data_IF_136423841721
#
_entry.id   IF_136423841721
#
_cell.length_a   1.000
_cell.length_b   1.000
_cell.length_c   1.000
_cell.angle_alpha   90.00
_cell.angle_beta   90.00
_cell.angle_gamma   90.00
#
_symmetry.space_group_name_H-M   'P 1'
#
loop_
_entity.id
_entity.type
_entity.pdbx_description
1 polymer ?
#
# COMPACT_ATOMS: atom_id res chain seq x y z
N UNK A 1 -0.93 23.53 -33.29
CA UNK A 1 -1.94 22.84 -32.36
C UNK A 1 -1.83 21.48 -32.66
N UNK A 2 -1.07 20.56 -31.76
CA UNK A 2 -1.34 19.09 -32.10
C UNK A 2 -3.00 18.54 -32.09
N UNK A 3 -3.38 18.10 -32.97
CA UNK A 3 -4.96 17.40 -32.85
C UNK A 3 -4.72 16.11 -32.03
N UNK A 4 -5.58 16.08 -31.18
CA UNK A 4 -5.27 14.81 -29.87
C UNK A 4 -6.22 13.60 -31.23
N UNK A 5 -5.21 13.21 -31.70
CA UNK A 5 -5.33 11.66 -32.42
C UNK A 5 -6.47 10.59 -31.09
N UNK A 6 -7.05 9.61 -32.09
CA UNK A 6 -8.40 9.15 -31.63
C UNK A 6 -7.31 8.07 -30.39
N UNK A 7 -6.32 7.71 -31.31
CA UNK A 7 -5.66 7.11 -30.33
C UNK A 7 -5.12 7.36 -28.85
N UNK A 8 -4.48 8.90 -28.63
CA UNK A 8 -4.67 9.18 -27.46
C UNK A 8 -6.01 9.20 -26.33
N UNK A 9 -7.06 9.06 -27.41
CA UNK A 9 -8.60 8.90 -26.40
C UNK A 9 -8.87 7.60 -26.28
N UNK A 10 -7.85 6.52 -26.76
CA UNK A 10 -7.87 5.23 -26.31
C UNK A 10 -7.09 4.89 -25.59
N UNK A 11 -6.07 5.52 -24.91
CA UNK A 11 -4.89 5.35 -24.03
C UNK A 11 -5.38 6.19 -22.73
N UNK A 12 -6.07 6.92 -22.67
CA UNK A 12 -7.04 7.67 -21.66
C UNK A 12 -7.76 6.86 -21.23
N UNK A 13 -8.58 6.66 -22.15
CA UNK A 13 -9.95 5.59 -21.65
C UNK A 13 -9.17 4.31 -21.18
N UNK A 14 -7.98 3.62 -21.74
CA UNK A 14 -7.91 2.36 -20.94
C UNK A 14 -7.44 2.85 -19.18
N UNK A 15 -5.96 3.68 -19.58
CA UNK A 15 -5.46 4.15 -18.74
C UNK A 15 -6.92 4.10 -17.58
N UNK A 16 -7.90 4.86 -17.50
CA UNK A 16 -9.14 5.37 -16.61
C UNK A 16 -10.17 3.80 -16.66
N UNK A 17 -10.50 2.95 -17.56
CA UNK A 17 -11.24 2.17 -17.36
C UNK A 17 -10.66 0.65 -16.63
N UNK A 18 -8.98 0.25 -17.05
CA UNK A 18 -8.85 -0.75 -16.62
C UNK A 18 -8.43 -0.63 -15.28
N UNK A 19 -7.89 0.58 -14.74
CA UNK A 19 -8.28 0.25 -13.10
C UNK A 19 -9.51 0.44 -12.62
N UNK A 20 -10.82 0.81 -12.59
CA UNK A 20 -11.80 0.54 -12.25
C UNK A 20 -12.29 -1.00 -12.06
N UNK A 21 -12.08 -1.55 -13.00
CA UNK A 21 -12.39 -2.73 -13.03
C UNK A 21 -12.28 -3.51 -11.32
N UNK A 22 -11.10 -2.72 -11.15
CA UNK A 22 -10.14 -3.72 -10.06
C UNK A 22 -10.86 -2.90 -8.98
N UNK A 23 -10.93 -1.74 -8.85
CA UNK A 23 -11.69 -0.89 -7.91
C UNK A 23 -13.16 -1.85 -7.72
N UNK A 24 -13.85 -1.70 -8.70
CA UNK A 24 -15.26 -2.25 -8.08
C UNK A 24 -15.29 -3.77 -7.87
N UNK A 25 -14.23 -4.65 -8.18
CA UNK A 25 -14.61 -5.96 -7.89
C UNK A 25 -14.66 -6.20 -6.12
N UNK A 26 -15.31 -6.28 -5.71
CA UNK A 26 -15.80 -7.21 -4.46
C UNK A 26 -14.76 -8.54 -3.58
N UNK A 27 -14.45 -8.23 -2.35
CA UNK A 27 -13.62 -8.93 -2.06
C UNK A 27 -14.31 -10.63 -2.03
N UNK A 28 -13.79 -11.58 -1.95
CA UNK A 28 -14.59 -12.81 -1.80
C UNK A 28 -15.40 -12.99 -0.43
N UNK A 29 -16.50 -13.42 -0.97
CA UNK A 29 -17.33 -13.67 0.34
C UNK A 29 -16.42 -15.15 1.35
N UNK A 30 -16.80 -15.00 2.67
CA UNK A 30 -16.38 -15.84 3.52
C UNK A 30 -15.67 -15.34 4.48
N UNK A 31 -14.79 -16.52 5.49
CA UNK A 31 -13.91 -15.84 6.46
C UNK A 31 -12.59 -15.37 5.91
N UNK A 32 -11.66 -14.60 6.43
CA UNK A 32 -10.72 -14.02 5.95
C UNK A 32 -9.88 -15.19 6.00
N UNK A 33 -9.28 -15.14 4.52
CA UNK A 33 -8.32 -16.23 3.84
C UNK A 33 -6.71 -16.14 4.50
N UNK A 34 -6.68 -15.33 5.05
CA UNK A 34 -5.27 -15.06 5.61
C UNK A 34 -4.77 -14.90 7.12
N UNK A 35 -5.83 -15.43 7.81
CA UNK A 35 -5.54 -16.21 8.78
C UNK A 35 -6.32 -15.38 10.13
N UNK A 36 -6.23 -15.76 11.17
CA UNK A 36 -6.32 -14.61 12.57
C UNK A 36 -6.09 -12.65 12.27
N UNK A 37 -7.38 -12.20 12.69
CA UNK A 37 -7.24 -11.00 12.87
C UNK A 37 -5.93 -10.39 13.70
N UNK A 38 -5.54 -9.42 12.82
CA UNK A 38 -4.38 -8.54 13.37
C UNK A 38 -4.66 -7.76 14.53
N UNK A 39 -3.73 -8.11 15.86
CA UNK A 39 -3.82 -7.18 17.21
C UNK A 39 -3.31 -5.57 16.30
N UNK A 40 -4.47 -4.60 17.16
CA UNK A 40 -3.47 -3.20 17.59
C UNK A 40 -2.48 -3.12 18.23
N UNK A 41 -1.47 -2.59 17.60
CA UNK A 41 0.04 -2.45 17.73
C UNK A 41 0.49 -0.72 18.30
N UNK A 42 1.35 -1.05 19.51
CA UNK A 42 1.89 0.61 19.57
C UNK A 42 3.35 0.83 18.54
N UNK A 43 3.71 1.84 18.68
CA UNK A 43 4.40 2.58 17.56
C UNK A 43 6.01 1.99 17.82
N UNK A 44 6.14 1.34 18.61
CA UNK A 44 7.67 0.88 18.58
C UNK A 44 7.63 -0.95 17.92
N UNK A 45 6.17 -1.29 18.88
CA UNK A 45 5.97 -2.55 18.27
C UNK A 45 5.37 -2.82 16.54
N UNK A 46 5.03 -1.29 16.25
CA UNK A 46 4.55 -1.56 14.81
C UNK A 46 6.02 -1.26 13.78
N UNK A 47 6.89 -0.94 14.46
CA UNK A 47 8.66 -0.66 13.65
C UNK A 47 9.51 -2.22 14.10
N UNK A 48 9.21 -2.51 15.04
CA UNK A 48 9.63 -3.52 15.29
C UNK A 48 9.01 -4.98 14.01
N UNK A 49 8.02 -4.95 14.35
CA UNK A 49 7.00 -5.64 12.91
C UNK A 49 7.28 -5.05 11.65
N UNK A 50 7.47 -3.85 11.58
CA UNK A 50 8.13 -3.83 10.26
C UNK A 50 9.46 -4.15 9.98
N UNK A 51 10.31 -4.27 10.19
CA UNK A 51 11.42 -5.00 10.21
C UNK A 51 11.98 -6.21 10.36
N UNK A 52 10.72 -6.98 11.30
CA UNK A 52 10.48 -8.36 11.16
C UNK A 52 10.05 -9.14 9.79
N UNK A 53 9.15 -8.43 9.64
CA UNK A 53 8.20 -8.97 8.44
C UNK A 53 9.12 -7.94 7.11
N UNK A 54 10.77 -8.03 7.19
CA UNK A 54 10.94 -7.25 5.85
C UNK A 54 10.68 -7.87 4.09
N UNK A 55 10.41 -9.09 4.61
CA UNK A 55 9.94 -9.75 3.05
C UNK A 55 8.94 -10.86 2.94
N UNK A 56 8.06 -10.46 4.17
CA UNK A 56 7.01 -11.48 4.59
C UNK A 56 5.63 -10.99 3.96
N UNK A 57 4.88 -11.53 2.71
CA UNK A 57 3.82 -11.25 2.33
C UNK A 57 2.56 -12.07 2.59
N UNK A 58 2.82 -12.68 3.70
CA UNK A 58 2.13 -13.72 4.75
C UNK A 58 1.48 -13.20 5.57
N UNK A 59 -0.36 -12.86 5.63
CA UNK A 59 -0.56 -12.72 6.98
C UNK A 59 -1.37 -11.74 6.87
N UNK A 60 -1.54 -10.87 8.23
CA UNK A 60 -2.25 -9.87 7.94
C UNK A 60 -1.80 -8.67 9.25
N UNK A 61 -1.56 -7.21 8.81
CA UNK A 61 -1.31 -6.22 9.38
C UNK A 61 -2.30 -5.57 9.62
N UNK A 62 -2.26 -5.19 11.08
CA UNK A 62 -3.53 -3.69 11.71
C UNK A 62 -3.41 -2.80 11.40
N UNK A 63 -4.52 -2.02 11.56
CA UNK A 63 -4.18 -0.38 10.75
C UNK A 63 -3.48 -0.12 12.06
N UNK A 64 -2.86 0.20 13.13
CA UNK A 64 -1.85 0.63 13.63
C UNK A 64 -0.43 0.37 13.45
N UNK A 65 -0.15 -1.03 12.49
CA UNK A 65 1.07 -1.05 11.97
C UNK A 65 1.12 -0.38 11.01
N UNK A 66 0.14 -0.75 9.96
CA UNK A 66 0.53 0.19 8.75
C UNK A 66 0.76 1.26 8.92
N UNK A 67 -0.23 2.14 9.44
CA UNK A 67 -0.10 3.77 10.18
C UNK A 67 1.13 4.17 10.88
N UNK A 68 2.02 3.97 11.50
CA UNK A 68 2.80 3.93 12.38
C UNK A 68 4.55 3.49 11.78
N UNK A 69 3.86 2.63 10.85
CA UNK A 69 5.34 2.22 9.67
C UNK A 69 5.03 3.44 8.72
N UNK A 70 4.29 3.80 7.93
CA UNK A 70 3.80 4.75 7.03
C UNK A 70 4.42 6.29 8.12
N UNK A 71 4.23 6.30 9.15
CA UNK A 71 4.49 7.52 10.00
C UNK A 71 6.28 7.59 10.24
N UNK A 72 6.71 6.66 10.13
CA UNK A 72 8.30 6.16 10.46
C UNK A 72 8.87 6.18 8.83
N UNK A 73 8.27 5.95 7.93
CA UNK A 73 8.33 6.03 6.56
C UNK A 73 8.72 7.65 5.92
N UNK A 74 7.64 7.89 6.76
CA UNK A 74 8.15 9.67 6.24
C UNK A 74 8.32 10.43 7.06
N UNK A 75 8.64 10.16 8.26
CA UNK A 75 9.63 10.60 9.28
C UNK A 75 11.20 10.47 9.10
N UNK A 76 11.44 9.04 8.68
CA UNK A 76 12.57 8.67 8.57
C UNK A 76 13.08 9.20 6.86
N UNK A 77 12.24 9.41 6.03
CA UNK A 77 12.61 10.40 4.50
C UNK A 77 12.93 11.91 4.96
N UNK A 78 12.54 11.99 5.65
CA UNK A 78 12.74 13.92 6.31
C UNK A 78 14.07 13.81 6.61
N UNK A 79 14.25 13.16 7.44
CA UNK A 79 15.30 13.06 8.22
C UNK A 79 16.65 13.28 7.45
N UNK A 80 16.38 12.19 6.74
CA UNK A 80 17.02 11.91 5.79
C UNK A 80 17.34 12.79 4.71
N UNK A 81 16.79 13.34 3.75
CA UNK A 81 16.44 14.44 3.57
C UNK A 81 17.23 15.50 3.40
N UNK A 82 17.24 15.76 4.93
CA UNK A 82 17.87 17.17 6.02
C UNK A 82 19.61 16.79 5.83
N UNK A 83 19.43 15.61 5.76
CA UNK A 83 21.37 15.19 6.38
C UNK A 83 22.11 15.21 4.89
N UNK A 84 21.14 14.46 4.01
CA UNK A 84 21.97 13.76 3.01
C UNK A 84 22.11 15.41 1.86
N UNK A 85 23.65 15.48 1.37
CA UNK A 85 23.63 16.57 0.60
C UNK A 85 24.06 16.35 -1.16
N UNK A 86 24.13 14.75 -0.78
CA UNK A 86 24.67 13.68 -2.54
C UNK A 86 23.14 13.38 -2.80
N UNK A 87 22.42 13.35 -2.36
CA UNK A 87 20.94 12.74 -2.68
C UNK A 87 21.34 10.64 -2.63
N UNK A 88 22.28 10.69 -2.48
CA UNK A 88 23.05 8.89 -2.57
C UNK A 88 22.74 8.23 -1.26
N UNK A 89 22.71 8.64 -0.16
CA UNK A 89 22.31 8.24 0.72
C UNK A 89 20.50 7.77 0.84
N UNK A 90 19.99 9.54 0.51
CA UNK A 90 18.11 9.10 0.19
C UNK A 90 17.99 7.82 -0.84
N UNK A 91 18.65 7.82 -1.60
CA UNK A 91 18.69 6.73 -2.69
C UNK A 91 18.77 5.27 -2.04
N UNK A 92 19.33 4.81 -1.35
CA UNK A 92 19.93 3.49 -0.75
C UNK A 92 18.81 3.39 0.29
N UNK A 93 18.76 4.79 0.83
CA UNK A 93 17.74 4.38 1.99
C UNK A 93 16.34 4.16 1.68
N UNK A 94 15.39 4.86 0.62
CA UNK A 94 14.82 4.14 -0.44
C UNK A 94 14.46 2.76 -0.51
N UNK A 95 15.70 2.51 -0.89
CA UNK A 95 15.55 1.38 -2.06
C UNK A 95 15.31 0.26 -0.80
N UNK A 96 16.09 0.11 0.42
CA UNK A 96 16.06 -0.85 1.84
C UNK A 96 14.64 -0.58 2.52
N UNK A 97 13.65 0.78 2.46
CA UNK A 97 12.88 0.60 3.11
C UNK A 97 11.63 0.29 1.86
N UNK A 98 11.58 0.16 0.85
CA UNK A 98 11.10 0.02 -0.52
C UNK A 98 10.58 -1.61 -0.33
N UNK A 99 11.30 -2.50 0.08
CA UNK A 99 10.25 -3.62 -0.21
C UNK A 99 9.26 -4.12 1.58
N UNK A 100 10.12 -3.35 2.42
CA UNK A 100 9.18 -3.71 3.69
C UNK A 100 7.76 -3.31 3.48
N UNK A 101 8.03 -1.73 2.83
CA UNK A 101 6.70 -0.60 2.40
C UNK A 101 5.34 -1.76 1.91
N UNK A 102 6.21 -2.67 0.92
CA UNK A 102 5.24 -2.97 -0.21
C UNK A 102 5.19 -4.35 0.77
N UNK A 103 5.71 -5.09 1.71
CA UNK A 103 5.05 -6.00 2.56
C UNK A 103 4.33 -5.71 3.49
N UNK A 104 4.43 -4.99 4.03
CA UNK A 104 3.42 -4.18 5.19
C UNK A 104 2.09 -3.72 4.25
N UNK A 105 2.09 -3.12 3.24
CA UNK A 105 0.36 -2.83 2.62
C UNK A 105 0.29 -3.90 1.91
N UNK A 106 0.67 -4.74 1.71
CA UNK A 106 0.26 -6.50 0.88
C UNK A 106 -0.51 -6.55 2.33
N UNK A 107 -0.08 -7.41 3.08
CA UNK A 107 -0.69 -7.89 4.89
C UNK A 107 -1.54 -6.85 5.06
N UNK A 108 -1.75 -5.53 5.01
CA UNK A 108 -2.86 -4.75 5.61
C UNK A 108 -4.08 -4.74 4.32
N UNK A 109 -4.02 -5.17 2.43
CA UNK A 109 -5.17 -5.39 2.16
C UNK A 109 -5.22 -6.93 2.00
N UNK A 110 -4.80 -7.89 2.95
CA UNK A 110 -5.06 -8.37 3.52
C UNK A 110 -5.83 -9.07 4.53
N UNK A 111 -6.21 -7.78 5.32
CA UNK A 111 -6.87 -7.81 6.32
C UNK A 111 -8.44 -7.54 5.71
N UNK A 112 -8.61 -7.01 5.39
CA UNK A 112 -9.75 -6.80 4.38
C UNK A 112 -10.10 -8.01 3.06
N UNK A 113 -9.27 -8.75 3.11
CA UNK A 113 -9.63 -10.60 2.12
C UNK A 113 -9.12 -9.64 0.58
N UNK A 114 -8.84 -8.78 0.51
CA UNK A 114 -8.32 -8.44 -1.08
C UNK A 114 -6.79 -9.17 -1.13
N UNK A 115 -6.32 -8.94 -1.98
CA UNK A 115 -5.31 -9.56 -2.51
C UNK A 115 -4.00 -8.23 -2.72
N UNK A 116 -2.57 -8.84 -2.33
CA UNK A 116 -1.64 -7.24 -2.14
C UNK A 116 -1.48 -6.84 -3.76
N UNK A 117 -1.66 -7.41 -4.94
CA UNK A 117 -2.00 -6.92 -5.79
C UNK A 117 -2.58 -5.91 -6.10
N UNK A 118 -3.73 -5.58 -5.37
CA UNK A 118 -4.24 -4.23 -4.95
C UNK A 118 -3.46 -2.77 -5.24
N UNK A 119 -2.57 -2.98 -4.54
CA UNK A 119 -1.90 -1.62 -4.08
C UNK A 119 -1.15 -0.94 -5.15
N UNK A 120 -0.87 -1.88 -6.71
CA UNK A 120 -0.81 -0.97 -7.58
C UNK A 120 -1.74 -0.27 -8.46
N UNK A 121 -3.00 0.22 -8.01
CA UNK A 121 -4.16 0.51 -8.32
C UNK A 121 -3.86 2.27 -7.77
N UNK A 122 -3.06 2.27 -6.68
CA UNK A 122 -2.37 3.47 -6.55
C UNK A 122 -1.20 4.08 -7.73
N UNK A 123 -0.93 3.39 -8.71
CA UNK A 123 -0.30 3.96 -9.91
C UNK A 123 -1.15 4.75 -10.47
N UNK A 124 -2.36 4.43 -10.88
CA UNK A 124 -3.20 4.77 -11.75
C UNK A 124 -3.99 6.31 -10.65
N UNK A 125 -3.24 7.14 -10.22
CA UNK A 125 -3.66 8.55 -9.69
C UNK A 125 -4.41 9.41 -10.66
N UNK A 126 -5.15 10.06 -9.75
CA UNK A 126 -6.27 9.92 -8.56
C UNK A 126 -7.23 9.27 -8.25
N UNK A 127 -7.88 8.45 -9.01
CA UNK A 127 -8.60 7.57 -8.42
C UNK A 127 -8.16 6.83 -7.87
N UNK A 128 -7.33 5.86 -8.03
CA UNK A 128 -6.50 4.72 -7.60
C UNK A 128 -5.84 4.94 -6.63
N UNK A 129 -5.18 5.87 -5.96
CA UNK A 129 -4.63 6.37 -5.00
C UNK A 129 -5.65 6.59 -3.88
N UNK A 130 -7.06 7.01 -4.26
CA UNK A 130 -8.15 6.94 -3.05
C UNK A 130 -8.32 6.41 -2.70
N UNK A 131 -8.51 5.26 -3.53
CA UNK A 131 -9.32 4.05 -3.20
C UNK A 131 -8.01 2.92 -2.30
N UNK A 132 -7.23 3.01 -2.66
CA UNK A 132 -6.21 2.48 -1.89
C UNK A 132 -6.12 3.18 -0.36
N UNK A 133 -6.14 4.09 -0.45
CA UNK A 133 -5.58 5.02 1.15
C UNK A 133 -7.41 4.49 1.92
N UNK A 134 -8.32 4.38 1.14
CA UNK A 134 -9.45 4.06 1.87
C UNK A 134 -9.47 2.80 2.53
N UNK A 135 -9.14 2.18 1.62
CA UNK A 135 -8.62 0.61 2.39
C UNK A 135 -8.13 0.13 2.92
N UNK A 136 -6.90 1.31 3.07
CA UNK A 136 -6.00 0.91 4.48
C UNK A 136 -6.50 1.64 5.51
N UNK A 137 -7.88 2.68 5.69
CA UNK A 137 -8.41 3.10 6.56
C UNK A 137 -9.33 2.30 7.29
N UNK A 138 -9.81 1.39 6.01
CA UNK A 138 -11.17 0.17 6.57
C UNK A 138 -10.93 -0.63 7.87
N UNK A 139 -11.49 -1.11 8.57
CA UNK A 139 -11.46 -2.26 9.43
C UNK A 139 -11.37 -3.77 9.20
N UNK A 140 -10.51 -4.24 9.29
CA UNK A 140 -9.98 -6.13 8.90
C UNK A 140 -11.46 -6.65 8.71
N UNK A 141 -11.76 -7.55 8.03
CA UNK A 141 -13.23 -8.30 7.79
C UNK A 141 -12.94 -9.17 8.32
N UNK A 142 -13.28 -9.96 9.63
CA UNK A 142 -13.94 -11.07 10.11
C UNK A 142 -15.55 -11.26 10.29
N UNK A 143 -15.57 -12.09 9.45
CA UNK A 143 -16.88 -12.62 9.13
C UNK A 143 -17.09 -14.06 10.10
N UNK A 144 -17.35 -13.77 11.40
CA UNK A 144 -18.21 -14.19 12.13
C UNK A 144 -20.07 -14.98 11.35
#
# INVERSE_FOLDING_TARGET
MGSFSLWHWIIFLVLIFFPLIFVFRPPPPGPNRFGAPAMPMSFGEAIASFFRNYVNFQGRAARSEYWFSFLFLFGSSVVIEVIDNSGIISLIWSLVLFLPAISVATRRLHDINRSGWHQLLSCFAPVGLIVVIVWYCTPGRDET
#
